data_IF_044533272188
#
_entry.id   IF_044533272188
#
_cell.length_a   1.000
_cell.length_b   1.000
_cell.length_c   1.000
_cell.angle_alpha   90.00
_cell.angle_beta   90.00
_cell.angle_gamma   90.00
#
_symmetry.space_group_name_H-M   'P 1'
#
loop_
_entity.id
_entity.type
_entity.pdbx_description
1 polymer ?
#
# COMPACT_ATOMS: atom_id res chain seq x y z
N UNK A 1 -55.50 12.85 -48.85
CA UNK A 1 -55.22 11.32 -47.90
C UNK A 1 -54.43 11.44 -47.19
N UNK A 2 -54.03 12.79 -46.27
CA UNK A 2 -52.98 12.50 -45.22
C UNK A 2 -53.72 12.55 -43.99
N UNK A 3 -55.08 12.00 -43.69
CA UNK A 3 -55.86 12.13 -42.90
C UNK A 3 -55.40 10.43 -42.00
N UNK A 4 -54.72 9.44 -42.92
CA UNK A 4 -54.99 8.31 -42.65
C UNK A 4 -53.72 7.79 -41.86
N UNK A 5 -52.87 8.26 -41.49
CA UNK A 5 -51.56 8.16 -41.21
C UNK A 5 -51.19 9.04 -39.56
N UNK A 6 -52.01 9.48 -39.08
CA UNK A 6 -51.79 9.88 -37.83
C UNK A 6 -52.96 9.25 -36.91
N UNK A 7 -53.05 8.55 -36.90
CA UNK A 7 -53.80 7.37 -36.12
C UNK A 7 -52.68 6.32 -35.59
N UNK A 8 -51.79 6.15 -36.43
CA UNK A 8 -50.77 5.27 -36.25
C UNK A 8 -49.34 6.14 -35.58
N UNK A 9 -49.36 6.97 -35.53
CA UNK A 9 -48.26 7.82 -34.71
C UNK A 9 -48.68 7.83 -33.18
N UNK A 10 -50.32 7.81 -33.18
CA UNK A 10 -50.48 8.20 -31.28
C UNK A 10 -50.61 6.87 -30.24
N UNK A 11 -50.36 5.47 -31.33
CA UNK A 11 -50.11 4.19 -30.80
C UNK A 11 -48.91 4.00 -30.00
N UNK A 12 -47.94 4.10 -30.85
CA UNK A 12 -46.52 4.74 -30.55
C UNK A 12 -45.94 5.46 -29.29
N UNK A 13 -46.86 6.56 -29.05
CA UNK A 13 -46.48 7.30 -28.37
C UNK A 13 -46.83 6.69 -26.74
N UNK A 14 -48.28 6.01 -26.66
CA UNK A 14 -48.44 5.18 -25.35
C UNK A 14 -47.69 4.29 -25.16
N UNK A 15 -47.47 2.95 -25.78
CA UNK A 15 -46.42 2.66 -25.75
C UNK A 15 -45.10 2.49 -25.16
N UNK A 16 -44.44 4.05 -25.80
CA UNK A 16 -43.16 4.39 -25.15
C UNK A 16 -42.92 4.87 -23.63
N UNK A 17 -44.32 5.53 -23.44
CA UNK A 17 -45.00 5.76 -22.03
C UNK A 17 -45.19 4.70 -20.77
N UNK A 18 -45.75 4.07 -21.18
CA UNK A 18 -45.78 2.64 -20.46
C UNK A 18 -44.21 1.29 -19.91
N UNK A 19 -43.43 1.86 -20.91
CA UNK A 19 -42.22 0.97 -21.29
C UNK A 19 -40.87 2.04 -19.65
N UNK A 20 -41.73 3.14 -19.50
CA UNK A 20 -40.56 4.21 -18.43
C UNK A 20 -41.02 3.84 -17.05
N UNK A 21 -40.44 2.54 -16.93
CA UNK A 21 -40.62 2.08 -15.52
C UNK A 21 -39.67 2.52 -14.71
N UNK A 22 -39.68 4.09 -14.41
CA UNK A 22 -38.67 4.31 -13.20
C UNK A 22 -38.12 3.14 -12.11
N UNK A 23 -36.87 2.95 -11.97
CA UNK A 23 -36.04 2.99 -10.59
C UNK A 23 -36.96 3.92 -9.32
N UNK A 24 -37.46 3.12 -8.47
CA UNK A 24 -38.12 3.56 -7.04
C UNK A 24 -37.10 4.11 -6.16
N UNK A 25 -37.74 5.10 -5.63
CA UNK A 25 -37.06 5.82 -4.63
C UNK A 25 -36.08 4.79 -3.44
N UNK A 26 -37.23 4.12 -3.22
CA UNK A 26 -36.70 3.04 -2.03
C UNK A 26 -36.01 1.76 -2.49
N UNK A 27 -35.95 1.40 -3.82
CA UNK A 27 -34.83 0.40 -4.39
C UNK A 27 -33.74 1.14 -4.57
N UNK A 28 -33.52 2.24 -4.64
CA UNK A 28 -32.23 2.91 -4.24
C UNK A 28 -31.42 2.76 -3.38
N UNK A 29 -32.24 3.28 -2.46
CA UNK A 29 -32.17 3.53 -0.63
C UNK A 29 -31.93 2.22 -0.20
N UNK A 30 -32.59 1.08 -0.56
CA UNK A 30 -32.37 -0.08 0.38
C UNK A 30 -30.91 -1.07 -0.07
N UNK A 31 -30.57 -0.05 -1.72
CA UNK A 31 -28.99 -0.74 -2.29
C UNK A 31 -27.88 0.32 -1.31
N UNK A 32 -28.01 1.75 -1.04
CA UNK A 32 -26.98 2.45 -0.42
C UNK A 32 -26.96 2.01 1.32
N UNK A 33 -28.49 1.05 1.54
CA UNK A 33 -27.93 0.92 2.95
C UNK A 33 -27.47 -0.16 2.91
N UNK A 34 -27.50 -1.27 1.81
CA UNK A 34 -26.70 -2.42 2.20
C UNK A 34 -24.99 -2.32 1.50
N UNK A 35 -24.55 -1.56 0.62
CA UNK A 35 -23.41 -0.97 0.35
C UNK A 35 -22.87 -0.15 1.50
N UNK A 36 -23.54 0.55 2.43
CA UNK A 36 -23.20 1.30 3.94
C UNK A 36 -22.76 0.42 4.78
N UNK A 37 -23.31 -0.93 4.91
CA UNK A 37 -23.19 -2.21 6.02
C UNK A 37 -21.72 -2.48 5.94
N UNK A 38 -21.28 -3.08 4.55
CA UNK A 38 -20.89 -3.21 3.71
C UNK A 38 -19.24 -2.38 3.70
N UNK A 39 -19.56 -1.67 3.37
CA UNK A 39 -18.03 -0.65 3.22
C UNK A 39 -17.87 -0.08 4.46
N UNK A 40 -19.04 -0.22 5.98
CA UNK A 40 -18.22 0.21 7.09
C UNK A 40 -17.67 -0.81 7.78
N UNK A 41 -17.62 -2.24 7.44
CA UNK A 41 -16.75 -3.65 7.72
C UNK A 41 -15.29 -3.34 7.17
N UNK A 42 -15.58 -3.33 5.82
CA UNK A 42 -14.68 -3.60 4.71
C UNK A 42 -13.54 -2.44 4.29
N UNK A 43 -13.56 -1.44 4.75
CA UNK A 43 -12.96 -0.28 5.07
C UNK A 43 -11.83 -0.42 5.70
N UNK A 44 -11.93 -0.61 7.29
CA UNK A 44 -11.05 -0.47 8.40
C UNK A 44 -10.26 -1.81 8.12
N UNK A 45 -10.59 -2.99 7.80
CA UNK A 45 -10.34 -4.42 7.46
C UNK A 45 -8.73 -4.08 6.24
N UNK A 46 -9.58 -2.85 4.79
CA UNK A 46 -8.93 -2.83 3.82
C UNK A 46 -7.36 -1.94 4.12
N UNK A 47 -7.41 -0.65 4.84
CA UNK A 47 -6.63 -0.51 5.55
C UNK A 47 -5.79 -1.02 6.38
N UNK A 48 -6.03 -1.94 7.01
CA UNK A 48 -5.05 -2.35 7.69
C UNK A 48 -4.08 -3.56 7.11
N UNK A 49 -5.04 -4.44 6.03
CA UNK A 49 -4.19 -4.77 5.06
C UNK A 49 -3.11 -4.16 3.97
N UNK A 50 -3.23 -2.69 3.83
CA UNK A 50 -2.62 -1.98 3.26
C UNK A 50 -1.37 -1.12 4.19
N UNK A 51 -1.26 -1.19 5.43
CA UNK A 51 -0.23 -0.72 6.24
C UNK A 51 0.62 -2.59 6.63
N UNK A 52 0.41 -3.60 6.24
CA UNK A 52 0.93 -4.88 6.83
C UNK A 52 1.50 -5.16 5.44
N UNK A 53 0.66 -4.49 4.49
CA UNK A 53 1.78 -4.58 2.66
C UNK A 53 2.94 -3.75 3.08
N UNK A 54 2.61 -2.19 3.61
CA UNK A 54 3.98 -1.19 3.42
C UNK A 54 4.71 -1.97 4.66
N UNK A 55 4.73 -2.28 5.76
CA UNK A 55 5.67 -3.35 6.83
C UNK A 55 5.95 -4.25 5.76
N UNK A 56 5.19 -5.69 4.95
CA UNK A 56 6.18 -5.80 4.50
C UNK A 56 6.97 -5.68 3.07
N UNK A 57 6.99 -4.38 2.59
CA UNK A 57 7.63 -3.72 1.44
C UNK A 57 8.91 -3.35 2.28
N UNK A 58 8.31 -2.59 3.25
CA UNK A 58 10.20 -1.98 3.61
C UNK A 58 10.55 -3.06 4.33
N UNK A 59 10.37 -4.13 5.17
CA UNK A 59 10.99 -5.24 5.61
C UNK A 59 11.87 -5.88 4.36
N UNK A 60 11.40 -6.06 3.12
CA UNK A 60 12.03 -6.78 1.83
C UNK A 60 12.84 -5.88 1.56
N UNK A 61 12.40 -4.51 1.44
CA UNK A 61 13.84 -3.32 1.11
C UNK A 61 15.03 -3.09 1.99
N UNK A 62 15.07 -3.67 3.16
CA UNK A 62 15.78 -3.33 4.70
C UNK A 62 16.87 -5.05 4.05
N UNK A 63 15.80 -5.83 3.89
CA UNK A 63 16.59 -7.06 3.82
C UNK A 63 17.28 -7.19 2.12
N UNK A 64 16.56 -6.56 1.31
CA UNK A 64 17.47 -7.04 -0.05
C UNK A 64 18.72 -5.91 0.54
N UNK A 65 18.69 -4.83 0.92
CA UNK A 65 19.81 -3.88 1.32
C UNK A 65 20.76 -4.45 1.82
N UNK A 66 20.30 -5.26 2.84
CA UNK A 66 21.49 -5.79 3.75
C UNK A 66 22.39 -6.90 2.79
N UNK A 67 21.28 -7.71 1.94
CA UNK A 67 22.31 -8.56 0.76
C UNK A 67 23.22 -8.08 0.02
N UNK A 68 22.99 -6.85 -0.66
CA UNK A 68 23.58 -6.30 -1.56
C UNK A 68 24.66 -5.46 -0.59
N UNK A 69 24.85 -5.29 0.32
CA UNK A 69 25.42 -4.52 1.73
C UNK A 69 26.55 -5.67 1.75
N UNK A 70 26.16 -6.99 2.31
CA UNK A 70 26.99 -7.73 2.54
C UNK A 70 28.19 -8.50 1.44
N UNK A 71 27.19 -8.36 0.02
CA UNK A 71 27.96 -8.79 -1.12
C UNK A 71 29.27 -8.04 -1.63
N UNK A 72 28.80 -6.73 -1.27
CA UNK A 72 29.57 -5.53 -1.68
C UNK A 72 31.16 -5.57 -0.77
N UNK A 73 30.98 -6.04 0.38
CA UNK A 73 31.75 -6.42 1.72
C UNK A 73 32.45 -6.95 1.48
N UNK A 74 32.28 -8.35 0.72
CA UNK A 74 33.10 -9.74 -0.19
C UNK A 74 34.50 -9.06 -0.78
N UNK A 75 33.40 -7.87 -2.18
CA UNK A 75 34.01 -7.53 -3.43
C UNK A 75 35.00 -6.89 -3.60
N UNK A 76 34.83 -5.27 -2.28
CA UNK A 76 35.48 -4.39 -2.46
C UNK A 76 35.32 -3.74 -1.18
N UNK A 77 34.65 -4.25 -0.13
CA UNK A 77 34.77 -3.59 1.03
C UNK A 77 33.40 -2.66 1.64
N UNK A 78 33.36 -2.07 2.97
CA UNK A 78 32.42 -1.46 3.04
C UNK A 78 31.49 -0.50 2.33
N UNK A 79 30.37 -0.53 1.80
CA UNK A 79 29.81 0.70 1.13
C UNK A 79 29.65 1.98 1.59
N UNK A 80 30.34 3.03 1.16
CA UNK A 80 30.06 4.46 1.63
C UNK A 80 28.39 4.87 1.77
N UNK A 81 27.45 4.27 0.99
CA UNK A 81 26.67 4.71 0.65
C UNK A 81 26.05 3.43 0.14
N UNK A 82 24.19 3.22 0.23
CA UNK A 82 23.56 2.26 -0.87
C UNK A 82 23.71 2.41 -1.74
N UNK A 83 24.01 3.41 -2.78
CA UNK A 83 24.47 3.56 -3.96
C UNK A 83 25.37 2.66 -4.86
N UNK A 84 26.39 2.62 -3.62
CA UNK A 84 27.70 1.74 -4.16
C UNK A 84 27.74 0.36 -4.15
N UNK A 85 26.34 0.08 -3.61
CA UNK A 85 26.28 -1.71 -3.25
C UNK A 85 25.36 -1.52 -4.39
N UNK A 86 25.49 -2.31 -5.31
CA UNK A 86 25.27 -2.13 -6.90
C UNK A 86 24.62 -3.33 -7.13
N UNK A 87 24.16 -4.46 -6.51
CA UNK A 87 23.30 -5.34 -5.90
C UNK A 87 22.04 -4.91 -5.51
N UNK A 88 21.72 -3.79 -4.94
CA UNK A 88 20.57 -2.63 -4.04
C UNK A 88 19.65 -2.07 -5.43
N UNK A 89 18.61 -2.45 -4.94
CA UNK A 89 17.27 -1.23 -6.11
C UNK A 89 16.84 -0.34 -5.30
N UNK A 90 16.79 0.44 -5.64
CA UNK A 90 15.92 1.44 -4.46
C UNK A 90 14.44 1.58 -4.84
N UNK A 91 13.73 1.91 -3.61
CA UNK A 91 12.12 1.46 -4.32
C UNK A 91 11.42 3.06 -3.99
N UNK A 92 10.97 3.79 -4.97
CA UNK A 92 10.69 5.03 -4.59
C UNK A 92 9.92 5.43 -3.56
N UNK A 93 8.98 4.55 -2.64
CA UNK A 93 8.04 4.62 -1.78
C UNK A 93 8.97 4.16 -0.34
N UNK A 94 9.82 3.55 -0.72
CA UNK A 94 10.56 3.09 0.59
C UNK A 94 12.21 3.93 0.57
N UNK A 95 11.71 4.92 1.89
CA UNK A 95 13.15 5.52 2.22
C UNK A 95 14.12 4.30 2.88
N UNK A 96 15.33 4.15 2.69
CA UNK A 96 16.68 3.19 3.53
C UNK A 96 17.33 4.09 3.60
N UNK A 97 17.74 3.33 4.98
CA UNK A 97 19.43 4.08 5.47
C UNK A 97 19.95 3.10 6.11
N UNK A 98 21.54 3.06 5.49
CA UNK A 98 22.46 2.34 6.29
C UNK A 98 23.18 2.89 7.19
N UNK A 99 23.77 2.60 8.43
CA UNK A 99 24.56 2.99 9.04
C UNK A 99 25.46 1.88 9.64
N UNK A 100 27.31 2.72 9.93
CA UNK A 100 28.12 1.71 10.58
C UNK A 100 28.82 1.78 10.01
N UNK A 101 30.08 0.30 9.94
CA UNK A 101 30.90 0.02 9.37
C UNK A 101 31.08 -1.51 9.06
N UNK A 102 32.48 -1.29 8.20
CA UNK A 102 32.79 -3.10 7.90
C UNK A 102 32.83 -4.33 9.15
N UNK A 103 32.53 -3.87 10.10
CA UNK A 103 32.28 -4.76 11.26
C UNK A 103 30.92 -5.02 12.14
N UNK A 104 30.58 -3.91 12.16
CA UNK A 104 28.81 -4.01 12.72
C UNK A 104 28.32 -2.51 11.75
N UNK A 105 27.09 -3.21 11.04
CA UNK A 105 26.37 -2.05 10.17
C UNK A 105 24.55 -2.32 10.49
N UNK A 106 23.95 -1.59 10.50
CA UNK A 106 22.30 -1.58 11.02
C UNK A 106 21.83 -0.44 9.30
N UNK A 107 20.74 -1.56 9.06
CA UNK A 107 19.67 -0.53 7.78
C UNK A 107 18.55 -0.03 8.41
N UNK A 108 17.74 0.67 8.25
CA UNK A 108 16.68 1.12 9.03
C UNK A 108 16.23 1.65 8.02
N UNK A 109 14.74 1.28 7.48
CA UNK A 109 13.44 1.52 6.68
C UNK A 109 12.35 2.35 7.18
N UNK A 110 11.73 2.90 6.55
CA UNK A 110 10.48 3.71 6.45
C UNK A 110 9.55 3.74 5.10
N UNK A 111 8.52 3.39 5.19
CA UNK A 111 7.59 3.30 4.07
C UNK A 111 6.87 5.26 3.91
N UNK A 112 7.55 5.75 2.66
CA UNK A 112 7.06 7.20 3.09
C UNK A 112 7.15 8.02 3.97
N UNK A 113 5.97 8.70 4.49
CA UNK A 113 5.73 9.69 6.05
C UNK A 113 5.46 8.38 7.13
N UNK A 114 5.38 7.06 6.70
CA UNK A 114 5.11 6.67 8.07
C UNK A 114 5.90 6.82 8.95
N UNK A 115 5.40 6.78 10.07
CA UNK A 115 5.91 6.73 11.54
C UNK A 115 6.67 5.17 12.11
N UNK A 116 6.20 4.54 11.26
CA UNK A 116 6.96 2.92 11.92
C UNK A 116 7.75 3.09 10.81
N UNK A 117 8.77 2.57 11.65
CA UNK A 117 10.55 2.29 11.15
C UNK A 117 10.34 0.77 11.36
N UNK A 118 11.49 0.04 10.18
CA UNK A 118 12.30 -1.37 10.48
C UNK A 118 13.35 -1.43 10.55
N UNK A 119 14.49 -1.92 11.25
CA UNK A 119 15.88 -2.10 11.26
C UNK A 119 16.27 -3.30 11.33
N UNK A 120 17.26 -3.67 10.74
CA UNK A 120 18.15 -4.80 10.50
C UNK A 120 19.73 -4.61 10.76
N UNK A 121 19.89 -5.32 11.16
CA UNK A 121 21.57 -5.53 11.28
C UNK A 121 22.03 -6.54 11.14
N UNK A 122 23.29 -6.44 11.27
CA UNK A 122 24.30 -7.15 9.94
C UNK A 122 23.62 -9.11 10.52
N UNK A 123 23.36 -9.26 11.69
CA UNK A 123 23.37 -10.72 11.85
C UNK A 123 21.68 -10.78 12.18
N UNK A 124 20.92 -10.03 12.25
CA UNK A 124 19.51 -10.66 12.62
C UNK A 124 18.42 -10.60 11.44
N UNK A 125 17.33 -11.07 12.18
CA UNK A 125 16.28 -10.13 11.11
C UNK A 125 15.37 -9.05 11.54
N UNK A 126 14.66 -8.51 9.90
CA UNK A 126 13.80 -7.30 10.50
C UNK A 126 13.01 -7.04 11.44
N UNK A 127 13.37 -6.03 12.50
CA UNK A 127 12.57 -5.46 13.56
C UNK A 127 11.85 -4.50 13.21
N UNK A 128 10.48 -3.99 13.91
CA UNK A 128 10.14 -2.74 14.09
C UNK A 128 11.07 -2.15 15.08
N UNK A 129 11.55 -0.79 14.62
CA UNK A 129 12.24 -0.31 15.35
C UNK A 129 13.52 0.67 14.65
N UNK A 130 14.47 1.07 15.03
CA UNK A 130 15.68 1.87 14.89
C UNK A 130 17.15 1.52 15.23
N UNK A 131 17.88 2.08 14.10
CA UNK A 131 19.05 1.53 14.35
C UNK A 131 19.95 2.51 15.46
N UNK A 132 20.15 1.99 16.73
CA UNK A 132 20.93 2.77 17.49
C UNK A 132 22.49 2.07 17.30
N UNK A 133 22.98 2.43 17.64
CA UNK A 133 24.88 2.20 18.06
C UNK A 133 25.09 0.83 16.63
N UNK A 134 24.42 1.11 15.44
CA UNK A 134 25.02 0.33 14.47
C UNK A 134 23.97 -1.25 14.80
N UNK A 135 23.05 -1.17 15.79
CA UNK A 135 22.23 -2.63 16.56
C UNK A 135 20.66 -2.25 15.76
N UNK A 136 19.95 -3.22 15.15
CA UNK A 136 18.64 -3.34 15.44
C UNK A 136 17.83 -3.06 16.62
N UNK A 137 16.94 -2.14 17.01
CA UNK A 137 16.96 -2.31 18.50
C UNK A 137 15.38 -2.38 18.49
N UNK A 138 14.77 -3.20 19.06
CA UNK A 138 13.09 -2.99 19.04
C UNK A 138 12.68 -1.62 19.12
N UNK A 139 11.46 -0.80 18.67
CA UNK A 139 10.83 0.37 19.17
C UNK A 139 10.39 -0.03 20.73
N UNK A 140 10.90 0.52 21.37
CA UNK A 140 9.94 0.47 22.89
C UNK A 140 8.74 0.98 22.39
N UNK A 141 7.50 0.67 22.81
CA UNK A 141 6.55 0.43 22.83
C UNK A 141 6.20 1.57 23.37
N UNK A 142 5.70 3.04 22.60
CA UNK A 142 4.93 4.40 22.93
C UNK A 142 3.92 3.99 23.61
N UNK A 143 3.70 3.47 24.91
CA UNK A 143 2.79 3.20 25.89
C UNK A 143 1.51 4.17 25.65
N UNK A 144 0.24 3.68 25.06
CA UNK A 144 -0.97 4.97 24.58
C UNK A 144 -0.97 5.41 26.15
#
# INVERSE_FOLDING_TARGET
MIHRTLGALSRTRIAIRDRQQGFTLIELLVVVLIIGVLAAVAIPIFLNQQEGAKDSAVKAQITQAKTAVVAEMVTKGYPASLDDASAYTESKEVDVVLTGSATAFCITGKFGSSTRMFAIDDNGAAIEGTCVSNVATAATAATP
#
